data_IF_722034590581
#
_entry.id   IF_722034590581
#
_cell.length_a   1.000
_cell.length_b   1.000
_cell.length_c   1.000
_cell.angle_alpha   90.00
_cell.angle_beta   90.00
_cell.angle_gamma   90.00
#
_symmetry.space_group_name_H-M   'P 1'
#
loop_
_entity.id
_entity.type
_entity.pdbx_description
1 polymer ?
#
# COMPACT_ATOMS: atom_id res chain seq x y z
N UNK A 1 -12.13 5.08 -7.82
CA UNK A 1 -11.21 3.85 -8.45
C UNK A 1 -10.77 3.00 -7.28
N UNK A 2 -10.53 2.82 -6.06
CA UNK A 2 -9.73 2.35 -5.01
C UNK A 2 -10.88 1.54 -4.55
N UNK A 3 -11.99 2.18 -4.10
CA UNK A 3 -13.41 1.22 -3.72
C UNK A 3 -13.88 0.63 -5.20
N UNK A 4 -13.54 0.87 -5.99
CA UNK A 4 -14.49 0.22 -7.14
C UNK A 4 -13.16 -1.20 -7.69
N UNK A 5 -11.92 -0.73 -7.43
CA UNK A 5 -11.07 -1.65 -7.43
C UNK A 5 -11.22 -2.94 -6.50
N UNK A 6 -11.56 -2.26 -5.17
CA UNK A 6 -11.77 -3.29 -4.00
C UNK A 6 -12.78 -4.05 -4.53
N UNK A 7 -14.19 -3.41 -4.70
CA UNK A 7 -15.03 -4.50 -5.34
C UNK A 7 -15.01 -5.48 -6.33
N UNK A 8 -14.13 -5.26 -6.81
CA UNK A 8 -13.95 -5.93 -8.25
C UNK A 8 -13.09 -7.46 -7.61
N UNK A 9 -11.88 -6.55 -6.99
CA UNK A 9 -10.69 -7.59 -6.88
C UNK A 9 -10.89 -8.42 -5.96
N UNK A 10 -11.31 -7.70 -4.50
CA UNK A 10 -10.90 -8.99 -3.54
C UNK A 10 -11.73 -9.90 -3.41
N UNK A 11 -13.09 -10.37 -4.00
CA UNK A 11 -13.71 -11.41 -4.10
C UNK A 11 -12.69 -12.58 -4.63
N UNK A 12 -11.91 -12.14 -5.62
CA UNK A 12 -10.86 -12.88 -6.52
C UNK A 12 -10.29 -14.22 -5.54
N UNK A 13 -9.83 -14.80 -6.30
CA UNK A 13 -8.91 -16.16 -5.77
C UNK A 13 -7.92 -15.92 -6.19
N UNK A 14 -6.93 -16.86 -5.50
CA UNK A 14 -5.34 -16.77 -5.97
C UNK A 14 -4.69 -17.20 -7.19
N UNK A 15 -5.71 -17.78 -7.78
CA UNK A 15 -5.11 -17.93 -9.35
C UNK A 15 -5.82 -17.03 -10.54
N UNK A 16 -7.33 -16.28 -10.15
CA UNK A 16 -7.55 -14.94 -10.86
C UNK A 16 -6.53 -13.90 -10.41
N UNK A 17 -5.70 -13.91 -9.23
CA UNK A 17 -5.17 -12.21 -8.69
C UNK A 17 -3.56 -12.85 -10.07
N UNK A 18 -3.07 -14.05 -10.19
CA UNK A 18 -1.53 -14.25 -11.17
C UNK A 18 -2.70 -14.18 -12.55
N UNK A 19 -3.92 -14.16 -12.27
CA UNK A 19 -3.71 -13.44 -14.35
C UNK A 19 -3.77 -12.33 -15.12
N UNK A 20 -3.53 -12.17 -15.73
CA UNK A 20 -3.26 -10.47 -16.56
C UNK A 20 -4.53 -10.00 -16.47
N UNK A 21 -4.36 -8.75 -15.14
CA UNK A 21 -5.36 -7.57 -15.79
C UNK A 21 -5.34 -6.83 -16.65
N UNK A 22 -6.81 -6.89 -17.30
CA UNK A 22 -7.47 -5.66 -18.14
C UNK A 22 -7.60 -4.77 -17.49
N UNK A 23 -7.30 -3.51 -17.42
CA UNK A 23 -7.95 -2.47 -17.02
C UNK A 23 -8.63 -1.45 -18.10
N UNK A 24 -10.02 -1.20 -17.55
CA UNK A 24 -11.19 -0.18 -18.68
C UNK A 24 -11.51 0.82 -17.58
N UNK A 25 -11.26 1.98 -18.04
CA UNK A 25 -11.74 3.18 -17.34
C UNK A 25 -13.30 3.53 -18.12
N UNK A 26 -13.81 3.92 -17.16
CA UNK A 26 -15.47 3.82 -17.83
C UNK A 26 -15.43 4.96 -18.52
N UNK A 27 -16.25 5.17 -19.76
CA UNK A 27 -16.02 6.11 -20.51
C UNK A 27 -14.92 7.12 -21.43
N UNK A 28 -13.33 6.22 -20.98
CA UNK A 28 -12.27 6.51 -21.79
C UNK A 28 -12.26 5.48 -23.17
N UNK A 29 -11.98 5.96 -24.17
CA UNK A 29 -11.23 4.79 -25.21
C UNK A 29 -9.72 4.27 -25.00
N UNK A 30 -9.70 3.20 -24.45
CA UNK A 30 -8.43 2.62 -23.85
C UNK A 30 -7.04 2.62 -25.37
N UNK A 31 -6.63 3.61 -25.41
CA UNK A 31 -5.21 3.64 -27.04
C UNK A 31 -4.35 2.22 -26.20
N UNK A 32 -3.84 1.92 -25.45
CA UNK A 32 -3.51 0.69 -25.12
C UNK A 32 -3.38 -0.02 -23.81
N UNK A 33 -3.53 -1.44 -23.63
CA UNK A 33 -3.68 -2.03 -22.41
C UNK A 33 -2.63 -1.86 -21.43
N UNK A 34 -1.18 -1.78 -21.68
CA UNK A 34 -0.53 -1.78 -21.16
C UNK A 34 -0.13 -0.50 -20.48
N UNK A 35 -0.63 0.60 -21.34
CA UNK A 35 -0.56 2.22 -20.38
C UNK A 35 -1.49 2.27 -19.78
N UNK A 36 -2.83 1.75 -19.60
CA UNK A 36 -4.05 2.09 -18.64
C UNK A 36 -3.58 1.11 -17.25
N UNK A 37 -2.76 -0.09 -17.25
CA UNK A 37 -2.62 -1.22 -16.29
C UNK A 37 -1.52 -0.23 -15.71
N UNK A 38 -0.75 0.32 -16.41
CA UNK A 38 0.70 1.59 -15.28
C UNK A 38 -0.17 2.53 -14.88
N UNK A 39 -1.52 3.06 -15.48
CA UNK A 39 -2.33 3.84 -14.74
C UNK A 39 -2.89 4.09 -13.86
N UNK A 40 -3.58 2.54 -13.93
CA UNK A 40 -4.40 2.37 -12.79
C UNK A 40 -3.49 1.85 -11.77
N UNK A 41 -2.01 1.37 -11.30
CA UNK A 41 -1.33 0.84 -10.47
C UNK A 41 -0.47 2.69 -9.98
N UNK A 42 -0.43 3.92 -10.70
CA UNK A 42 -0.22 4.74 -10.57
C UNK A 42 -1.23 5.82 -9.47
N UNK A 43 -2.43 5.41 -10.05
CA UNK A 43 -3.75 5.83 -8.75
C UNK A 43 -4.05 5.00 -8.02
N UNK A 44 -3.82 3.67 -7.58
CA UNK A 44 -4.27 2.91 -7.09
C UNK A 44 -3.18 2.80 -5.82
N UNK A 45 -1.65 2.97 -5.77
CA UNK A 45 -0.93 3.72 -5.24
C UNK A 45 -0.80 5.14 -4.09
N UNK A 46 -1.36 5.49 -4.77
CA UNK A 46 -1.70 7.22 -4.13
C UNK A 46 -3.11 6.94 -3.73
N UNK A 47 -3.77 5.99 -3.48
CA UNK A 47 -4.75 5.96 -2.72
C UNK A 47 -4.84 5.22 -1.71
N UNK A 48 -3.88 4.44 -1.53
CA UNK A 48 -3.28 3.20 -0.31
C UNK A 48 -2.90 3.93 0.31
N UNK A 49 -2.17 5.35 0.58
CA UNK A 49 -1.56 6.27 1.08
C UNK A 49 -2.49 7.52 1.01
N UNK A 50 -3.98 7.50 0.76
CA UNK A 50 -4.99 8.80 1.19
C UNK A 50 -5.70 8.61 2.32
N UNK A 51 -5.36 10.15 3.55
CA UNK A 51 -5.70 9.62 5.07
C UNK A 51 -7.15 9.70 5.08
N UNK A 52 -8.04 9.59 4.23
CA UNK A 52 -8.97 9.45 4.18
C UNK A 52 -9.52 8.09 4.45
N UNK A 53 -9.06 7.13 3.88
CA UNK A 53 -8.90 5.74 4.02
C UNK A 53 -8.54 5.13 5.36
N UNK A 54 -7.50 6.13 6.36
CA UNK A 54 -6.94 6.04 7.36
C UNK A 54 -6.16 4.83 7.91
N UNK A 55 -5.95 3.94 6.45
CA UNK A 55 -4.87 3.02 6.09
C UNK A 55 -3.26 3.10 6.88
N UNK A 56 -2.87 4.09 6.12
CA UNK A 56 -1.33 3.97 6.83
C UNK A 56 -1.16 5.42 6.87
N UNK A 57 -0.34 5.83 8.03
CA UNK A 57 0.33 7.22 8.12
C UNK A 57 1.96 7.65 7.41
N UNK A 58 2.56 8.97 7.25
CA UNK A 58 3.64 9.05 7.16
C UNK A 58 4.51 8.80 8.73
N UNK A 59 5.86 8.13 8.80
CA UNK A 59 6.78 8.23 9.60
C UNK A 59 7.29 9.95 9.89
N UNK A 60 7.39 9.88 11.58
CA UNK A 60 7.55 10.96 11.96
C UNK A 60 8.66 11.18 12.35
N UNK A 61 9.85 10.52 11.56
CA UNK A 61 11.37 10.66 11.74
C UNK A 61 11.42 11.23 10.29
N UNK A 62 11.16 10.52 9.00
CA UNK A 62 11.50 10.66 7.87
C UNK A 62 10.38 11.82 7.02
N UNK A 63 9.11 11.94 7.40
CA UNK A 63 7.55 12.61 6.98
C UNK A 63 7.71 11.83 5.16
N UNK A 64 8.53 10.84 4.66
CA UNK A 64 8.41 10.29 3.25
C UNK A 64 8.75 8.84 3.49
N UNK A 65 8.33 7.97 4.08
CA UNK A 65 7.89 6.73 4.45
C UNK A 65 6.40 6.11 5.03
N UNK A 66 5.58 5.45 4.92
CA UNK A 66 4.64 5.15 5.78
C UNK A 66 4.53 3.96 6.56
N UNK A 67 3.88 3.85 7.67
CA UNK A 67 3.78 2.57 8.60
C UNK A 67 1.76 2.26 9.01
N UNK A 68 1.80 2.03 9.16
CA UNK A 68 0.69 1.48 9.78
C UNK A 68 0.19 2.04 10.58
N UNK A 69 -1.02 2.54 9.90
CA UNK A 69 -2.29 3.86 11.34
C UNK A 69 -2.89 3.01 12.66
N UNK A 70 -2.32 3.28 13.57
CA UNK A 70 -2.63 2.41 15.01
C UNK A 70 -3.77 2.69 15.44
N UNK A 71 -4.56 3.96 14.71
CA UNK A 71 -5.91 4.51 14.44
C UNK A 71 -6.72 3.86 13.34
N UNK A 72 -5.97 3.05 12.67
CA UNK A 72 -6.80 2.78 11.14
C UNK A 72 -8.10 1.65 11.61
N UNK A 73 -8.48 1.20 12.56
CA UNK A 73 -10.11 1.07 13.62
C UNK A 73 -11.22 1.81 12.99
N UNK A 74 -10.87 3.09 13.20
CA UNK A 74 -11.59 4.42 12.82
C UNK A 74 -12.55 3.76 11.60
N UNK A 75 -11.91 3.60 10.45
CA UNK A 75 -12.34 2.52 9.16
C UNK A 75 -12.48 1.45 9.18
N UNK A 76 -14.26 0.82 9.41
CA UNK A 76 -14.69 -0.35 9.59
C UNK A 76 -14.56 -1.56 9.22
N UNK A 77 -13.96 -1.14 7.82
CA UNK A 77 -13.42 -2.01 6.52
C UNK A 77 -11.66 -2.36 6.77
N UNK A 78 -11.02 -1.91 7.45
CA UNK A 78 -9.39 -1.50 7.32
C UNK A 78 -8.87 -2.70 7.22
N UNK A 79 -9.39 -4.33 8.02
CA UNK A 79 -8.62 -5.43 7.84
C UNK A 79 -8.98 -5.73 6.47
N UNK A 80 -9.82 -5.72 5.57
CA UNK A 80 -10.53 -5.96 4.59
C UNK A 80 -9.51 -5.40 3.40
N UNK A 81 -9.66 -3.91 4.02
CA UNK A 81 -8.75 -2.88 2.75
C UNK A 81 -6.80 -3.58 3.19
N UNK A 82 -6.59 -3.39 4.92
CA UNK A 82 -5.36 -4.20 4.45
C UNK A 82 -5.12 -5.51 3.69
N UNK A 83 -5.70 -6.59 3.36
CA UNK A 83 -5.87 -7.71 2.95
C UNK A 83 -5.88 -7.48 1.37
N UNK A 84 -6.24 -6.36 0.82
CA UNK A 84 -6.50 -6.01 -0.66
C UNK A 84 -5.42 -5.38 -0.87
N UNK A 85 -5.02 -4.54 0.25
CA UNK A 85 -3.28 -3.86 0.31
C UNK A 85 -2.40 -4.74 -0.10
N UNK A 86 -2.29 -5.53 0.31
CA UNK A 86 -1.05 -6.40 0.66
C UNK A 86 -1.52 -7.34 -0.97
N UNK A 87 -2.29 -7.89 -1.84
CA UNK A 87 -2.28 -8.21 -2.49
C UNK A 87 -2.09 -7.53 -3.97
N UNK A 88 -2.64 -6.01 -3.89
CA UNK A 88 -1.76 -5.25 -4.66
C UNK A 88 -0.49 -5.05 -4.89
N UNK A 89 0.14 -5.04 -4.29
CA UNK A 89 1.69 -4.58 -3.60
C UNK A 89 1.77 -6.49 -4.33
N UNK A 90 1.73 -7.51 -3.68
CA UNK A 90 2.29 -8.62 -4.02
C UNK A 90 1.87 -8.80 -5.98
N UNK A 91 0.82 -8.66 -6.47
CA UNK A 91 0.39 -8.38 -7.80
C UNK A 91 1.21 -7.59 -8.61
N UNK A 92 1.48 -6.58 -8.17
CA UNK A 92 3.27 -5.71 -8.79
C UNK A 92 4.54 -6.40 -8.83
N UNK A 93 4.46 -6.93 -7.46
CA UNK A 93 5.96 -7.78 -7.61
C UNK A 93 5.73 -8.97 -8.37
N UNK A 94 4.34 -9.47 -8.64
CA UNK A 94 4.22 -10.71 -9.47
C UNK A 94 4.44 -9.85 -10.91
N UNK A 95 4.02 -9.56 -11.46
CA UNK A 95 4.26 -8.72 -12.74
C UNK A 95 5.30 -7.87 -12.76
N UNK A 96 6.31 -8.08 -12.22
CA UNK A 96 7.35 -7.11 -11.95
C UNK A 96 7.07 -5.47 -12.37
N UNK A 97 6.27 -5.34 -11.99
CA UNK A 97 5.75 -3.65 -11.84
C UNK A 97 6.49 -2.94 -10.70
N UNK A 98 7.09 -1.89 -10.51
CA UNK A 98 7.06 -0.85 -9.57
C UNK A 98 6.00 0.15 -9.18
N UNK A 99 5.68 0.23 -7.77
CA UNK A 99 5.22 0.78 -7.07
C UNK A 99 5.55 1.96 -6.34
N UNK A 100 4.90 3.25 -6.49
CA UNK A 100 5.63 4.21 -5.66
C UNK A 100 5.47 3.93 -4.33
N UNK A 101 5.72 3.17 -3.89
CA UNK A 101 4.82 2.53 -2.08
C UNK A 101 6.40 2.69 -1.48
N UNK A 102 6.67 3.65 -0.26
CA UNK A 102 8.24 3.73 0.42
C UNK A 102 7.46 3.35 2.19
N UNK A 103 7.58 2.07 2.43
CA UNK A 103 7.46 1.90 3.94
C UNK A 103 8.45 2.01 4.59
N UNK A 104 8.16 1.97 6.46
CA UNK A 104 9.01 1.85 6.51
C UNK A 104 10.26 0.80 6.90
N UNK A 105 11.37 0.78 7.08
CA UNK A 105 12.19 -0.58 7.43
C UNK A 105 11.51 -1.41 8.19
N UNK A 106 10.83 -1.08 9.62
CA UNK A 106 10.42 -1.88 10.24
C UNK A 106 9.31 -3.49 9.32
N UNK A 107 8.19 -1.78 8.63
CA UNK A 107 7.17 -2.91 7.81
C UNK A 107 8.00 -3.76 6.93
N UNK A 108 8.78 -3.74 6.33
CA UNK A 108 9.28 -4.52 5.36
C UNK A 108 10.18 -5.68 5.92
N UNK A 109 10.68 -5.71 7.39
CA UNK A 109 10.87 -6.75 8.00
C UNK A 109 9.67 -7.36 8.15
N UNK A 110 8.59 -6.98 9.01
CA UNK A 110 7.57 -7.75 8.90
C UNK A 110 6.84 -8.29 7.85
N UNK A 111 6.82 -8.11 6.33
CA UNK A 111 6.84 -8.79 5.72
C UNK A 111 7.84 -9.89 4.98
N UNK A 112 8.90 -9.78 5.89
CA UNK A 112 9.96 -10.69 5.40
C UNK A 112 10.22 -11.49 6.48
N UNK A 113 9.05 -11.15 7.51
CA UNK A 113 9.30 -12.41 8.93
C UNK A 113 10.71 -12.13 9.97
N UNK A 114 10.92 -11.05 9.67
CA UNK A 114 12.64 -10.80 10.14
C UNK A 114 12.37 -10.24 11.61
N UNK A 115 13.24 -10.53 12.40
CA UNK A 115 13.25 -9.46 13.61
C UNK A 115 13.63 -8.05 13.68
N UNK A 116 12.35 -7.27 14.38
CA UNK A 116 12.72 -5.47 14.36
C UNK A 116 13.63 -5.03 15.83
N UNK A 117 14.47 -4.72 15.34
CA UNK A 117 15.60 -3.91 16.45
C UNK A 117 14.96 -2.59 16.33
N UNK A 118 15.77 -1.88 17.52
CA UNK A 118 15.34 -0.63 17.78
C UNK A 118 15.83 0.56 16.72
N UNK A 119 17.05 0.48 16.40
CA UNK A 119 17.61 1.16 15.05
C UNK A 119 16.26 1.08 13.92
N UNK A 120 15.39 -0.13 13.45
CA UNK A 120 14.54 0.14 12.34
C UNK A 120 13.08 0.70 12.69
N UNK A 121 12.89 1.06 14.09
CA UNK A 121 11.97 1.92 14.77
C UNK A 121 12.68 3.97 14.43
N UNK A 122 13.60 4.05 14.66
CA UNK A 122 14.04 5.19 14.41
C UNK A 122 13.33 6.03 13.61
N UNK A 123 12.41 5.93 12.19
CA UNK A 123 11.67 6.66 11.53
C UNK A 123 10.53 6.70 12.25
N UNK A 124 9.51 5.69 13.07
CA UNK A 124 8.55 5.36 13.90
C UNK A 124 8.30 6.57 15.00
N UNK A 125 9.53 6.86 15.84
CA UNK A 125 9.56 7.74 16.86
C UNK A 125 10.23 9.01 16.58
N UNK A 126 9.71 10.07 16.77
CA UNK A 126 10.36 11.40 17.21
C UNK A 126 11.07 11.17 18.13
N UNK A 127 12.30 11.07 17.69
CA UNK A 127 13.41 11.44 18.45
C UNK A 127 13.91 12.90 18.63
N UNK A 128 12.98 13.57 19.55
CA UNK A 128 13.09 14.32 20.18
C UNK A 128 14.52 14.63 21.11
N UNK A 129 15.45 14.61 20.94
CA UNK A 129 17.09 15.22 21.42
C UNK A 129 16.59 15.35 23.00
N UNK A 130 15.97 15.33 23.81
CA UNK A 130 15.75 16.02 24.85
C UNK A 130 16.23 14.85 26.21
N UNK A 131 16.80 13.57 25.70
CA UNK A 131 17.37 12.93 27.10
C UNK A 131 18.79 12.30 26.56
N UNK A 132 19.90 13.25 25.80
CA UNK A 132 21.29 13.63 25.93
C UNK A 132 21.75 14.25 26.76
N UNK A 133 21.66 14.04 28.46
CA UNK A 133 21.58 14.25 29.72
C UNK A 133 22.89 13.68 30.24
#
# INVERSE_FOLDING_TARGET
LFSDSFRELFRMRGPEWKARFYIIFEGEEGQDAGGLLREWFSIITREIFNPNYALFITAPGDRVTYMINKTSYINPEHLDYFKFVGRLIAKAVYENKLLDCFFTRAFYKHILNLPVRAQDLESEVRFCYSLKN
#
